data_IF_394716196550
#
_entry.id   IF_394716196550
#
_cell.length_a   1.000
_cell.length_b   1.000
_cell.length_c   1.000
_cell.angle_alpha   90.00
_cell.angle_beta   90.00
_cell.angle_gamma   90.00
#
_symmetry.space_group_name_H-M   'P 1'
#
loop_
_entity.id
_entity.type
_entity.pdbx_description
1 polymer ?
#
# COMPACT_ATOMS: atom_id res chain seq x y z
N UNK A 1 3.60 -0.85 -28.54
CA UNK A 1 3.90 0.24 -27.39
C UNK A 1 2.70 1.38 -27.18
N UNK A 2 1.84 1.55 -27.71
CA UNK A 2 0.50 2.55 -27.00
C UNK A 2 -0.40 1.47 -25.90
N UNK A 3 -0.47 0.39 -26.24
CA UNK A 3 -1.25 -0.30 -25.40
C UNK A 3 -0.38 -0.61 -23.96
N UNK A 4 0.53 -0.85 -23.96
CA UNK A 4 1.46 -0.56 -23.33
C UNK A 4 1.74 0.10 -21.94
N UNK A 5 1.51 1.47 -22.75
CA UNK A 5 1.32 2.56 -21.65
C UNK A 5 0.05 2.59 -21.63
N UNK A 6 -1.05 2.23 -22.10
CA UNK A 6 -2.44 2.28 -21.06
C UNK A 6 -3.17 1.33 -20.14
N UNK A 7 -2.20 0.25 -20.38
CA UNK A 7 -1.97 -0.88 -19.52
C UNK A 7 -1.26 -0.34 -18.23
N UNK A 8 -0.43 0.13 -18.19
CA UNK A 8 0.18 0.77 -16.98
C UNK A 8 -0.44 1.78 -15.90
N UNK A 9 -0.92 2.59 -17.10
CA UNK A 9 -2.12 3.52 -15.85
C UNK A 9 -3.50 3.06 -15.56
N UNK A 10 -3.68 2.04 -16.25
CA UNK A 10 -4.69 1.15 -15.21
C UNK A 10 -4.55 0.29 -14.09
N UNK A 11 -2.92 -0.49 -14.46
CA UNK A 11 -2.40 -0.70 -12.98
C UNK A 11 -1.84 -0.20 -12.09
N UNK A 12 -1.62 1.20 -12.55
CA UNK A 12 -1.49 2.32 -11.39
C UNK A 12 -3.13 3.03 -10.57
N UNK A 13 -3.78 2.93 -11.62
CA UNK A 13 -5.15 3.64 -10.97
C UNK A 13 -5.77 2.03 -9.72
N UNK A 14 -5.85 0.96 -10.06
CA UNK A 14 -6.04 -0.20 -9.80
C UNK A 14 -5.58 -0.59 -8.52
N UNK A 15 -3.73 -0.44 -8.37
CA UNK A 15 -2.49 -0.56 -7.49
C UNK A 15 -3.36 0.68 -6.23
N UNK A 16 -3.60 1.88 -6.62
CA UNK A 16 -4.02 2.91 -5.42
C UNK A 16 -5.34 2.80 -4.96
N UNK A 17 -6.28 1.85 -5.61
CA UNK A 17 -7.54 1.73 -5.36
C UNK A 17 -7.66 0.50 -4.54
N UNK A 18 -6.73 -0.53 -4.29
CA UNK A 18 -6.12 -1.88 -3.86
C UNK A 18 -5.94 -1.33 -2.67
N UNK A 19 -4.54 -0.21 -2.59
CA UNK A 19 -3.82 0.33 -1.88
C UNK A 19 -5.30 0.61 -0.72
N UNK A 20 -6.00 1.58 -0.72
CA UNK A 20 -6.83 2.43 -0.21
C UNK A 20 -8.30 0.95 0.21
N UNK A 21 -8.50 0.56 -0.31
CA UNK A 21 -9.25 -0.71 0.05
C UNK A 21 -8.76 -1.39 0.92
N UNK A 22 -7.60 -2.06 1.32
CA UNK A 22 -7.00 -2.95 2.76
C UNK A 22 -6.33 -1.75 3.53
N UNK A 23 -6.15 -0.90 3.27
CA UNK A 23 -6.26 0.50 4.83
C UNK A 23 -7.35 0.38 5.23
N UNK A 24 -8.73 0.68 4.15
CA UNK A 24 -9.90 0.74 5.23
C UNK A 24 -10.47 -0.66 5.70
N UNK A 25 -10.00 -1.80 5.29
CA UNK A 25 -10.59 -3.30 5.47
C UNK A 25 -9.79 -3.45 6.72
N UNK A 26 -8.45 -3.08 6.78
CA UNK A 26 -7.50 -3.75 8.04
C UNK A 26 -7.87 -2.53 9.01
N UNK A 27 -7.88 -0.85 8.36
CA UNK A 27 -8.23 -0.22 10.01
C UNK A 27 -9.55 -0.46 10.47
N UNK A 28 -10.50 -0.74 9.61
CA UNK A 28 -11.88 -1.33 9.87
C UNK A 28 -11.59 -2.85 11.70
N UNK A 29 -10.51 -3.94 10.91
CA UNK A 29 -10.31 -5.13 11.58
C UNK A 29 -9.39 -4.29 13.25
N UNK A 30 -8.55 -3.30 12.91
CA UNK A 30 -8.05 -3.20 14.00
C UNK A 30 -8.46 -2.03 15.05
N UNK A 31 -9.74 -1.62 14.12
CA UNK A 31 -9.99 0.32 15.51
C UNK A 31 -11.46 -0.37 16.14
N UNK A 32 -12.13 -1.41 15.02
CA UNK A 32 -13.43 -2.23 15.34
C UNK A 32 -13.44 -3.91 15.91
N UNK A 33 -12.84 -3.69 16.66
CA UNK A 33 -13.01 -5.74 16.56
C UNK A 33 -14.45 -6.28 16.66
N UNK A 34 -15.49 -5.54 16.97
CA UNK A 34 -16.44 -6.03 16.94
C UNK A 34 -17.37 -6.18 15.90
N UNK A 35 -16.95 -5.49 14.64
CA UNK A 35 -17.61 -5.54 13.13
C UNK A 35 -17.51 -7.10 12.75
N UNK A 36 -15.64 -7.42 12.92
CA UNK A 36 -15.08 -8.54 12.12
C UNK A 36 -15.08 -9.84 12.92
N UNK A 37 -15.62 -10.17 14.30
CA UNK A 37 -16.56 -11.04 15.16
C UNK A 37 -14.76 -11.38 15.57
N UNK A 38 -13.70 -10.64 16.14
CA UNK A 38 -12.63 -11.15 16.59
C UNK A 38 -12.92 -10.61 17.63
N UNK A 39 -12.23 -12.34 18.29
CA UNK A 39 -12.53 -12.79 20.01
C UNK A 39 -11.32 -12.00 20.39
N UNK A 40 -11.55 -11.61 21.59
CA UNK A 40 -10.65 -11.40 22.57
C UNK A 40 -9.97 -12.57 23.30
N UNK A 41 -8.27 -12.95 23.07
CA UNK A 41 -7.61 -14.07 23.40
C UNK A 41 -8.62 -14.65 24.40
N UNK A 42 -8.70 -15.88 24.44
CA UNK A 42 -9.90 -16.93 25.31
C UNK A 42 -9.04 -17.23 26.91
N UNK A 43 -7.71 -16.83 26.99
CA UNK A 43 -7.08 -17.11 28.12
C UNK A 43 -5.68 -16.21 28.39
N UNK A 44 -5.49 -15.84 29.71
CA UNK A 44 -4.33 -14.99 29.82
C UNK A 44 -3.08 -15.72 29.54
N UNK A 45 -3.10 -16.76 28.93
CA UNK A 45 -1.63 -17.52 28.82
C UNK A 45 -1.16 -16.91 27.70
N UNK A 46 0.13 -16.93 27.39
CA UNK A 46 1.24 -16.05 26.56
C UNK A 46 1.16 -16.51 24.93
N UNK A 47 0.46 -18.05 24.63
CA UNK A 47 0.25 -18.57 23.34
C UNK A 47 -0.59 -18.35 22.77
N UNK A 48 -1.72 -17.71 23.66
CA UNK A 48 -3.13 -17.54 22.91
C UNK A 48 -2.66 -16.23 22.77
N UNK A 49 -2.48 -15.10 23.54
CA UNK A 49 -2.09 -13.63 23.02
C UNK A 49 -1.07 -13.84 21.93
N UNK A 50 0.34 -14.46 21.60
CA UNK A 50 0.57 -14.52 20.64
C UNK A 50 0.17 -14.52 19.28
N UNK A 51 -0.69 -15.78 19.10
CA UNK A 51 -1.61 -16.42 18.29
C UNK A 51 -2.44 -14.61 17.95
N UNK A 52 -3.60 -13.96 18.69
CA UNK A 52 -4.58 -13.10 18.71
C UNK A 52 -3.46 -12.10 17.90
N UNK A 53 -2.05 -11.90 18.51
CA UNK A 53 -1.70 -10.48 17.72
C UNK A 53 -1.29 -11.03 16.05
N UNK A 54 -0.67 -12.36 15.96
CA UNK A 54 -0.47 -13.12 14.63
C UNK A 54 -1.74 -12.74 13.59
N UNK A 55 -2.81 -12.88 14.15
CA UNK A 55 -3.68 -13.01 13.49
C UNK A 55 -4.33 -11.02 13.07
N UNK A 56 -3.75 -10.58 14.13
CA UNK A 56 -3.71 -8.87 13.53
C UNK A 56 -2.53 -8.46 12.81
N UNK A 57 -1.50 -9.15 12.90
CA UNK A 57 -0.36 -8.57 11.97
C UNK A 57 -0.36 -9.46 10.53
N UNK A 58 -1.17 -10.30 10.59
CA UNK A 58 -1.78 -10.44 9.16
C UNK A 58 -2.30 -9.74 8.12
N UNK A 59 -1.51 -9.52 6.78
CA UNK A 59 -1.97 -8.81 5.85
C UNK A 59 -1.10 -7.32 6.04
N UNK A 60 -0.50 -6.73 6.96
CA UNK A 60 0.47 -5.85 7.30
C UNK A 60 1.94 -5.65 6.29
N UNK A 61 2.26 -7.19 6.04
CA UNK A 61 3.39 -7.17 4.92
C UNK A 61 2.88 -6.92 3.84
N UNK A 62 1.48 -7.04 3.34
CA UNK A 62 0.82 -6.35 2.10
C UNK A 62 1.14 -4.58 2.28
N UNK A 63 0.83 -4.27 2.86
CA UNK A 63 0.73 -2.62 2.94
C UNK A 63 2.06 -1.92 2.86
N UNK A 64 3.10 -2.85 3.22
CA UNK A 64 4.66 -2.87 3.61
C UNK A 64 5.26 -2.72 2.12
N UNK A 65 4.91 -3.76 1.45
CA UNK A 65 4.76 -4.10 -0.30
C UNK A 65 4.68 -3.40 -0.76
N UNK A 66 3.40 -2.79 -0.47
CA UNK A 66 2.79 -1.53 -1.45
C UNK A 66 3.47 -0.45 -1.40
N UNK A 67 3.76 -0.04 0.00
CA UNK A 67 4.29 1.53 0.25
C UNK A 67 6.19 1.59 -0.33
N UNK A 68 6.08 -0.12 -0.76
CA UNK A 68 7.69 0.12 -0.67
C UNK A 68 8.01 -0.32 -2.75
N UNK A 69 7.06 -0.99 -3.17
CA UNK A 69 6.78 -1.47 -4.57
C UNK A 69 5.93 -0.03 -5.28
N UNK A 70 5.31 0.33 -5.05
CA UNK A 70 4.52 1.51 -5.52
C UNK A 70 5.35 2.41 -6.24
N UNK A 71 6.49 3.54 -5.66
CA UNK A 71 7.27 4.27 -6.38
C UNK A 71 7.58 3.61 -7.44
N UNK A 72 8.27 2.27 -7.72
CA UNK A 72 8.99 1.80 -8.71
C UNK A 72 7.91 1.54 -9.90
N UNK A 73 6.45 0.91 -9.72
CA UNK A 73 5.51 1.17 -10.11
C UNK A 73 5.60 2.50 -11.14
N UNK A 74 5.46 3.82 -10.40
CA UNK A 74 5.20 4.82 -10.85
C UNK A 74 5.87 5.56 -11.93
N UNK A 75 7.60 4.92 -11.44
CA UNK A 75 8.84 4.96 -12.03
C UNK A 75 8.48 4.24 -13.31
N UNK A 76 8.35 3.11 -13.34
CA UNK A 76 8.27 2.33 -14.34
C UNK A 76 7.31 3.05 -15.91
N UNK A 77 6.24 3.22 -14.95
CA UNK A 77 5.53 4.51 -15.93
C UNK A 77 5.98 5.49 -16.70
N UNK A 78 6.87 6.37 -15.97
CA UNK A 78 7.43 7.71 -16.45
C UNK A 78 8.12 7.08 -17.60
N UNK A 79 8.62 6.17 -17.52
CA UNK A 79 9.91 5.44 -18.50
C UNK A 79 8.71 4.82 -19.43
N UNK A 80 8.37 4.15 -19.43
CA UNK A 80 7.29 3.99 -20.77
C UNK A 80 6.84 5.38 -21.65
N UNK A 81 6.19 5.86 -20.85
CA UNK A 81 5.33 7.04 -21.53
C UNK A 81 6.40 7.91 -22.36
N UNK A 82 7.58 8.23 -21.38
CA UNK A 82 9.05 9.10 -22.37
C UNK A 82 9.46 8.25 -23.45
N UNK A 83 9.75 6.70 -23.41
CA UNK A 83 9.74 5.77 -24.41
C UNK A 83 8.98 6.05 -25.42
N UNK A 84 7.52 6.34 -25.65
CA UNK A 84 6.55 6.80 -26.62
C UNK A 84 6.38 8.00 -26.93
N UNK A 85 6.79 8.58 -26.31
CA UNK A 85 6.97 10.41 -26.21
C UNK A 85 7.97 10.38 -27.80
N UNK A 86 9.36 9.43 -27.37
CA UNK A 86 11.11 9.71 -28.21
C UNK A 86 10.26 8.95 -29.74
N UNK A 87 9.77 7.99 -29.71
CA UNK A 87 9.65 7.09 -30.63
C UNK A 87 8.53 7.72 -31.49
N UNK A 88 7.80 8.71 -31.24
CA UNK A 88 6.95 9.52 -31.87
C UNK A 88 8.05 10.54 -32.52
N UNK A 89 8.60 11.12 -32.22
CA UNK A 89 10.03 11.76 -32.77
C UNK A 89 10.84 11.32 -33.22
N UNK A 90 11.02 10.05 -33.46
CA UNK A 90 12.24 9.65 -34.19
C UNK A 90 11.05 9.21 -36.02
N UNK A 91 10.16 9.46 -36.17
CA UNK A 91 9.42 9.36 -37.18
C UNK A 91 8.30 10.86 -37.68
N UNK A 92 8.95 11.29 -37.19
CA UNK A 92 8.50 12.89 -37.89
C UNK A 92 9.22 14.17 -37.10
N UNK A 93 9.26 15.36 -37.93
CA UNK A 93 10.04 16.40 -37.86
C UNK A 93 9.92 16.30 -35.89
N UNK A 94 11.02 17.57 -35.46
CA UNK A 94 10.79 17.70 -33.90
C UNK A 94 9.89 18.82 -34.20
N UNK A 95 9.11 18.89 -33.38
CA UNK A 95 8.03 19.81 -32.43
C UNK A 95 7.60 19.73 -31.48
N UNK A 96 7.95 20.72 -30.74
CA UNK A 96 7.49 20.77 -29.31
C UNK A 96 6.11 19.95 -28.55
N UNK A 97 5.38 20.47 -29.50
CA UNK A 97 3.93 20.32 -29.13
C UNK A 97 3.65 18.36 -29.21
N UNK A 98 4.52 17.66 -30.15
CA UNK A 98 4.28 16.56 -29.92
C UNK A 98 4.92 15.63 -28.78
N UNK A 99 5.54 16.44 -27.64
CA UNK A 99 6.04 15.85 -27.12
C UNK A 99 5.47 16.44 -25.51
N UNK A 100 5.12 17.31 -25.59
CA UNK A 100 4.19 17.94 -24.15
C UNK A 100 2.78 17.16 -23.58
N UNK A 101 2.50 16.60 -23.72
CA UNK A 101 1.18 16.09 -23.75
C UNK A 101 2.23 14.48 -23.43
N UNK A 102 2.76 13.56 -23.67
CA UNK A 102 3.59 12.43 -23.14
C UNK A 102 4.18 12.89 -22.13
N UNK A 103 4.91 13.47 -21.97
CA UNK A 103 6.03 14.04 -20.90
C UNK A 103 4.73 14.47 -19.17
N UNK A 104 3.84 14.90 -19.46
CA UNK A 104 2.93 15.10 -19.08
C UNK A 104 2.17 13.80 -18.40
N UNK A 105 1.68 13.06 -19.26
CA UNK A 105 1.32 11.56 -18.93
C UNK A 105 1.98 11.02 -17.84
N UNK A 106 3.76 10.94 -18.39
CA UNK A 106 4.78 10.43 -17.73
C UNK A 106 4.57 10.72 -16.26
N UNK A 107 4.69 12.35 -16.42
CA UNK A 107 5.11 12.89 -14.50
C UNK A 107 3.87 12.65 -13.74
N UNK A 108 2.28 12.46 -14.05
CA UNK A 108 1.28 12.00 -13.69
C UNK A 108 1.62 10.53 -13.03
N UNK A 109 2.59 9.32 -13.96
CA UNK A 109 2.62 8.21 -13.70
C UNK A 109 3.25 8.24 -12.33
N UNK A 110 4.33 8.89 -12.27
CA UNK A 110 5.28 9.11 -10.67
C UNK A 110 4.36 9.60 -9.45
N UNK A 111 2.88 10.47 -9.77
CA UNK A 111 2.38 11.08 -8.67
C UNK A 111 1.33 9.77 -8.53
N UNK A 112 0.73 9.29 -8.96
CA UNK A 112 -0.33 8.55 -8.90
C UNK A 112 0.77 6.94 -8.30
N UNK A 113 1.67 7.10 -8.54
CA UNK A 113 2.60 5.42 -7.39
C UNK A 113 2.52 6.04 -6.02
N UNK A 114 3.10 7.46 -6.23
CA UNK A 114 3.33 8.34 -4.60
C UNK A 114 1.85 8.57 -3.91
N UNK A 115 1.17 9.02 -4.66
CA UNK A 115 -0.78 8.72 -4.06
C UNK A 115 -1.16 7.37 -3.64
N UNK A 116 -0.53 5.99 -4.36
CA UNK A 116 -0.56 4.57 -3.34
C UNK A 116 0.51 4.46 -2.35
N UNK A 117 1.93 4.96 -2.44
CA UNK A 117 3.19 4.28 -1.46
C UNK A 117 2.88 5.16 -0.50
N UNK A 118 2.62 6.43 -0.20
CA UNK A 118 2.39 7.39 0.98
C UNK A 118 1.66 6.73 1.59
N UNK A 119 0.38 6.92 1.60
CA UNK A 119 -0.92 6.14 2.51
C UNK A 119 -0.68 4.73 2.64
N UNK A 120 -0.17 3.93 1.85
CA UNK A 120 0.04 2.73 2.56
C UNK A 120 1.03 2.39 3.60
N UNK A 121 2.62 3.48 3.73
CA UNK A 121 3.73 3.34 4.75
C UNK A 121 2.98 4.04 5.78
N UNK A 122 2.38 5.38 5.97
CA UNK A 122 1.56 5.91 7.19
C UNK A 122 0.77 4.86 7.59
N UNK A 123 -0.42 4.19 6.88
CA UNK A 123 -1.32 2.73 7.01
C UNK A 123 -0.31 1.82 8.35
N UNK A 124 0.57 1.43 7.58
CA UNK A 124 1.55 0.01 7.86
C UNK A 124 2.07 0.72 9.43
N UNK A 125 3.04 1.51 9.49
CA UNK A 125 3.08 2.34 10.87
C UNK A 125 2.60 2.43 11.76
N UNK A 126 1.35 3.05 11.59
CA UNK A 126 0.71 3.66 12.24
C UNK A 126 -0.96 2.12 13.21
N UNK A 127 0.18 1.10 12.05
CA UNK A 127 -0.88 0.22 12.39
C UNK A 127 -0.30 -1.23 13.18
N UNK A 128 1.24 -1.24 13.06
CA UNK A 128 1.91 -2.11 13.64
C UNK A 128 2.23 -1.73 15.00
N UNK A 129 2.36 0.08 15.17
CA UNK A 129 2.11 0.88 16.55
C UNK A 129 1.27 0.61 17.42
N UNK A 130 0.01 0.28 16.81
CA UNK A 130 -1.23 0.46 17.65
C UNK A 130 -1.11 -1.70 18.13
N UNK A 131 -0.69 -2.59 17.15
CA UNK A 131 -0.60 -3.76 17.88
C UNK A 131 -0.06 -3.83 18.14
N UNK A 132 1.76 -3.78 18.39
CA UNK A 132 2.47 -3.77 19.56
C UNK A 132 2.12 -3.15 20.92
N UNK A 133 1.22 -2.13 21.13
CA UNK A 133 0.71 -1.41 21.77
C UNK A 133 -0.47 -2.29 22.77
N UNK A 134 -1.00 -2.83 22.01
CA UNK A 134 -2.16 -4.22 22.41
C UNK A 134 -1.16 -5.25 22.80
N UNK A 135 -0.50 -5.63 21.79
CA UNK A 135 0.48 -7.18 22.52
C UNK A 135 0.86 -6.58 24.15
N UNK A 136 1.66 -5.77 24.10
CA UNK A 136 2.35 -5.04 25.79
C UNK A 136 1.18 -5.18 26.44
N UNK A 137 0.09 -4.76 26.10
CA UNK A 137 -0.29 -4.67 27.08
C UNK A 137 -1.43 -5.78 27.83
N UNK A 138 -1.85 -6.53 26.85
CA UNK A 138 -2.19 -8.00 27.28
C UNK A 138 -1.10 -9.14 27.93
N UNK A 139 -0.15 -8.85 27.88
CA UNK A 139 1.23 -9.43 28.21
C UNK A 139 1.17 -9.15 29.67
N UNK A 140 0.94 -7.58 30.01
CA UNK A 140 1.30 -6.91 31.12
C UNK A 140 -0.07 -7.52 32.22
N UNK A 141 -1.34 -7.40 31.35
CA UNK A 141 -2.50 -7.89 32.36
C UNK A 141 -2.24 -9.59 32.58
N UNK A 142 -2.06 -10.04 31.51
CA UNK A 142 -2.00 -11.78 31.83
C UNK A 142 -0.39 -12.07 32.99
N UNK A 143 0.43 -11.32 33.28
CA UNK A 143 1.53 -11.35 34.27
C UNK A 143 0.85 -10.54 35.43
N UNK A 144 -0.21 -9.89 35.49
CA UNK A 144 -0.48 -9.12 36.63
C UNK A 144 -1.13 -10.48 37.40
N UNK A 145 -2.47 -11.00 36.51
CA UNK A 145 -3.07 -12.89 37.30
C UNK A 145 -2.08 -13.52 37.90
N UNK A 146 -0.68 -13.77 37.25
CA UNK A 146 0.03 -14.86 37.34
C UNK A 146 0.25 -14.42 38.92
N UNK A 147 0.23 -13.42 39.47
CA UNK A 147 1.05 -13.10 40.70
C UNK A 147 0.11 -13.15 42.16
#
# INVERSE_FOLDING_TARGET
>A
MQHLAASIDYLLYALVALTFAVIIYKGAILYAPGLAGMKAPASADKADIDEHVETLENGMALLAVMASAAPFVGLAGTVLHIMQALSRLSSAAIDITLISGPIATALNSTLVGLCAAVPALVAYNLMQRRIQVLHNRLLRAANEEAR
#
